data_IF_456873166369
#
_entry.id   IF_456873166369
#
_cell.length_a   1.000
_cell.length_b   1.000
_cell.length_c   1.000
_cell.angle_alpha   90.00
_cell.angle_beta   90.00
_cell.angle_gamma   90.00
#
_symmetry.space_group_name_H-M   'P 1'
#
loop_
_entity.id
_entity.type
_entity.pdbx_description
1 polymer ?
#
# COMPACT_ATOMS: atom_id res chain seq x y z
N UNK A 1 -17.00 33.43 -10.82
CA UNK A 1 -17.27 31.77 -10.08
C UNK A 1 -19.10 31.91 -9.87
N UNK A 2 -19.80 31.20 -9.92
CA UNK A 2 -20.84 31.27 -9.35
C UNK A 2 -21.62 31.14 -8.45
N UNK A 3 -22.03 32.22 -7.31
CA UNK A 3 -22.39 32.52 -5.94
C UNK A 3 -22.53 31.08 -5.42
N UNK A 4 -23.30 30.02 -5.97
CA UNK A 4 -23.71 28.69 -5.41
C UNK A 4 -22.92 27.35 -6.20
N UNK A 5 -21.06 27.93 -6.25
CA UNK A 5 -20.76 26.74 -7.04
C UNK A 5 -20.63 25.74 -5.23
N UNK A 6 -20.21 26.50 -4.39
CA UNK A 6 -19.98 25.94 -3.08
C UNK A 6 -21.20 25.40 -2.37
N UNK A 7 -22.18 25.91 -2.74
CA UNK A 7 -23.81 24.62 -2.00
C UNK A 7 -23.97 23.72 -2.96
N UNK A 8 -24.04 23.70 -4.24
CA UNK A 8 -24.42 22.72 -5.40
C UNK A 8 -23.45 22.00 -5.77
N UNK A 9 -22.39 21.90 -5.19
CA UNK A 9 -21.05 20.78 -5.59
C UNK A 9 -20.37 20.36 -4.60
N UNK A 10 -21.07 20.74 -3.36
CA UNK A 10 -20.23 19.57 -1.90
C UNK A 10 -20.59 18.09 -2.03
N UNK A 11 -21.72 17.91 -2.90
CA UNK A 11 -22.01 16.35 -3.38
C UNK A 11 -21.14 16.02 -4.16
N UNK A 12 -20.84 16.70 -5.16
CA UNK A 12 -19.52 16.00 -6.29
C UNK A 12 -18.00 16.28 -5.58
N UNK A 13 -17.52 16.87 -4.64
CA UNK A 13 -16.52 17.22 -3.96
C UNK A 13 -16.18 15.88 -2.95
N UNK A 14 -17.79 15.56 -2.15
CA UNK A 14 -17.20 14.56 -1.03
C UNK A 14 -16.99 13.50 -1.91
N UNK A 15 -17.67 12.95 -3.37
CA UNK A 15 -18.05 11.85 -3.52
C UNK A 15 -16.38 11.27 -4.31
N UNK A 16 -16.09 12.87 -5.12
CA UNK A 16 -14.26 12.51 -5.36
C UNK A 16 -13.57 11.83 -4.82
N UNK A 17 -13.60 12.99 -3.22
CA UNK A 17 -12.47 12.19 -1.97
C UNK A 17 -13.04 10.86 -1.81
N UNK A 18 -14.08 10.45 -1.57
CA UNK A 18 -14.39 8.99 -1.68
C UNK A 18 -13.36 8.08 -2.44
N UNK A 19 -13.74 8.44 -4.29
CA UNK A 19 -13.12 7.77 -4.75
C UNK A 19 -11.44 8.03 -4.95
N UNK A 20 -11.02 9.00 -4.16
CA UNK A 20 -9.58 9.53 -4.69
C UNK A 20 -9.10 8.09 -3.38
N UNK A 21 -9.81 8.35 -1.71
CA UNK A 21 -9.31 7.38 -0.89
C UNK A 21 -9.87 5.71 -1.25
N UNK A 22 -10.55 5.48 -2.21
CA UNK A 22 -10.56 4.35 -2.33
C UNK A 22 -9.47 3.51 -3.34
N UNK A 23 -9.39 4.75 -4.56
CA UNK A 23 -8.67 4.25 -5.57
C UNK A 23 -7.21 4.13 -4.99
N UNK A 24 -6.43 5.32 -3.44
CA UNK A 24 -5.17 5.29 -2.95
C UNK A 24 -5.32 3.68 -2.04
N UNK A 25 -6.07 2.90 -1.31
CA UNK A 25 -6.71 1.92 -0.54
C UNK A 25 -6.01 0.98 -1.78
N UNK A 26 -6.35 0.92 -2.80
CA UNK A 26 -6.14 0.03 -3.78
C UNK A 26 -5.28 -0.33 -4.42
N UNK A 27 -4.45 1.02 -4.56
CA UNK A 27 -3.06 1.23 -4.67
C UNK A 27 -1.65 0.65 -3.66
N UNK A 28 -2.21 1.29 -2.64
CA UNK A 28 -1.23 0.44 -1.49
C UNK A 28 -1.69 -0.67 -1.25
N UNK A 29 -2.71 -1.69 -1.36
CA UNK A 29 -3.30 -2.92 -1.52
C UNK A 29 -1.96 -3.88 -2.30
N UNK A 30 -2.10 -3.10 -3.63
CA UNK A 30 -1.24 -3.77 -5.18
C UNK A 30 0.49 -3.49 -3.99
N UNK A 31 0.78 -2.06 -4.05
CA UNK A 31 2.20 -2.19 -3.42
C UNK A 31 2.43 -3.10 -2.26
N UNK A 32 1.42 -3.48 -1.04
CA UNK A 32 2.13 -4.39 -0.41
C UNK A 32 2.21 -5.40 -1.01
N UNK A 33 1.08 -6.27 -1.86
CA UNK A 33 1.49 -7.13 -2.11
C UNK A 33 2.82 -7.53 -3.30
N UNK A 34 3.27 -6.37 -3.51
CA UNK A 34 4.33 -6.46 -4.32
C UNK A 34 5.95 -6.63 -3.16
N UNK A 35 5.49 -5.84 -2.25
CA UNK A 35 6.60 -6.01 -1.03
C UNK A 35 6.97 -7.24 -0.33
N UNK A 36 5.54 -8.26 -0.49
CA UNK A 36 5.36 -8.91 0.01
C UNK A 36 6.13 -10.35 -0.65
N UNK A 37 5.74 -10.41 -2.07
CA UNK A 37 6.07 -11.16 -2.73
C UNK A 37 7.59 -10.91 -3.57
N UNK A 38 8.38 -9.61 -3.42
CA UNK A 38 9.67 -9.56 -3.01
C UNK A 38 10.40 -9.83 -1.95
N UNK A 39 10.08 -10.04 -0.71
CA UNK A 39 10.64 -10.22 0.55
C UNK A 39 10.15 -11.89 -0.19
N UNK A 40 9.42 -12.52 0.17
CA UNK A 40 9.21 -13.60 -0.02
C UNK A 40 10.38 -14.29 -1.11
N UNK A 41 10.34 -13.76 -2.39
CA UNK A 41 11.08 -14.26 -3.42
C UNK A 41 12.67 -14.54 -2.62
N UNK A 42 12.72 -13.09 -1.73
CA UNK A 42 14.30 -13.40 -1.46
C UNK A 42 15.11 -14.06 -0.58
N UNK A 43 13.39 -14.60 0.37
CA UNK A 43 13.83 -15.51 1.39
C UNK A 43 13.78 -16.69 0.97
N UNK A 44 13.05 -17.09 -0.37
CA UNK A 44 13.11 -18.32 -1.06
C UNK A 44 14.27 -18.47 -1.45
N UNK A 45 15.16 -17.33 -2.23
CA UNK A 45 16.58 -17.75 -3.11
C UNK A 45 17.43 -18.04 -1.95
N UNK A 46 17.50 -17.16 -0.85
CA UNK A 46 18.20 -17.41 0.12
C UNK A 46 18.29 -19.13 0.99
N UNK A 47 17.71 -19.60 1.02
CA UNK A 47 17.10 -20.86 1.56
C UNK A 47 17.55 -21.91 0.46
N UNK A 48 17.40 -21.89 -0.49
CA UNK A 48 18.11 -22.62 -1.80
C UNK A 48 19.70 -22.36 -1.66
N UNK A 49 20.12 -20.97 -1.42
CA UNK A 49 21.53 -21.21 -1.93
C UNK A 49 22.09 -21.28 -0.45
N UNK A 50 21.59 -21.49 0.55
CA UNK A 50 22.07 -22.14 1.65
C UNK A 50 22.85 -21.07 2.65
N UNK A 51 22.30 -19.46 2.49
CA UNK A 51 22.95 -18.61 2.94
C UNK A 51 21.67 -18.27 4.26
N UNK A 52 22.21 -18.29 5.54
CA UNK A 52 21.39 -18.22 6.85
C UNK A 52 21.40 -16.47 6.97
N UNK A 53 22.46 -15.78 6.52
CA UNK A 53 22.32 -14.30 6.83
C UNK A 53 21.85 -13.54 5.53
N UNK A 54 21.61 -13.90 4.62
CA UNK A 54 20.84 -13.48 3.70
C UNK A 54 19.39 -13.95 3.91
N UNK A 55 19.10 -15.08 4.52
CA UNK A 55 17.95 -15.14 4.58
C UNK A 55 17.19 -14.42 5.86
N UNK A 56 18.38 -14.21 7.12
CA UNK A 56 17.82 -13.27 8.47
C UNK A 56 17.54 -12.26 7.70
N UNK A 57 18.65 -11.51 6.53
CA UNK A 57 18.24 -10.10 6.01
C UNK A 57 16.72 -10.37 5.08
N UNK A 58 16.90 -10.91 4.41
CA UNK A 58 15.30 -11.29 3.73
C UNK A 58 13.86 -10.72 4.65
N UNK A 59 14.19 -11.33 5.95
CA UNK A 59 13.21 -11.77 6.75
C UNK A 59 13.30 -9.75 7.84
N UNK A 60 13.98 -8.96 7.45
CA UNK A 60 14.02 -8.01 8.03
C UNK A 60 14.15 -6.61 6.63
N UNK A 61 13.41 -7.28 5.63
CA UNK A 61 12.99 -6.52 4.66
C UNK A 61 11.90 -5.51 5.17
N UNK A 62 11.78 -4.21 4.76
CA UNK A 62 10.43 -3.50 5.20
C UNK A 62 10.05 -3.46 4.31
N UNK A 63 8.66 -3.60 4.63
CA UNK A 63 6.87 -3.52 3.59
C UNK A 63 6.74 -2.12 4.02
N UNK A 64 6.55 -0.45 3.52
CA UNK A 64 6.19 0.24 4.34
C UNK A 64 4.69 0.80 3.43
N UNK A 65 4.64 0.26 2.39
CA UNK A 65 2.89 0.17 1.81
C UNK A 65 2.54 -1.00 2.34
N UNK A 66 2.74 -1.80 3.28
CA UNK A 66 2.04 -2.94 4.33
C UNK A 66 1.87 -2.35 5.24
N UNK A 67 2.84 -1.95 5.78
CA UNK A 67 2.90 -0.92 7.48
C UNK A 67 2.01 -0.01 7.08
N UNK A 68 1.98 1.00 6.02
CA UNK A 68 0.91 1.99 5.83
C UNK A 68 -0.31 2.01 5.49
N UNK A 69 -0.81 0.40 5.07
CA UNK A 69 -1.69 -0.22 4.97
C UNK A 69 -2.62 -0.68 6.20
N UNK A 70 -1.83 -1.23 6.60
CA UNK A 70 -2.15 -1.65 8.00
C UNK A 70 -2.43 -0.42 9.05
N UNK A 71 -2.33 1.02 8.79
CA UNK A 71 -3.08 1.74 9.36
C UNK A 71 -4.27 2.24 9.15
N UNK A 72 -4.25 1.90 8.20
CA UNK A 72 -5.80 2.11 7.41
C UNK A 72 -7.03 1.45 7.64
N UNK A 73 -6.45 0.08 8.40
CA UNK A 73 -7.03 -1.11 8.71
C UNK A 73 -7.25 -1.60 10.54
N UNK A 74 -6.96 -0.17 10.89
CA UNK A 74 -6.83 -0.17 12.34
C UNK A 74 -8.34 0.57 12.65
#
# INVERSE_FOLDING_TARGET
>A
VKDNFHTDYQGSLRRLEMAIEEEYIVGLRHACQRERNYRDSVAWKARNFGDPRHHADAQRLRMPSCEKLQQFQR
#
